data_IF_231822033681
#
_entry.id   IF_231822033681
#
_cell.length_a   1.000
_cell.length_b   1.000
_cell.length_c   1.000
_cell.angle_alpha   90.00
_cell.angle_beta   90.00
_cell.angle_gamma   90.00
#
_symmetry.space_group_name_H-M   'P 1'
#
loop_
_entity.id
_entity.type
_entity.pdbx_description
1 polymer ?
#
# COMPACT_ATOMS: atom_id res chain seq x y z
N UNK A 1 37.35 -15.00 3.03
CA UNK A 1 36.42 -15.03 2.31
C UNK A 1 35.02 -14.30 2.83
N UNK A 2 34.82 -13.31 2.41
CA UNK A 2 33.64 -12.53 3.13
C UNK A 2 32.49 -11.95 1.70
N UNK A 3 31.77 -12.55 1.43
CA UNK A 3 31.04 -12.65 0.78
C UNK A 3 29.75 -11.33 0.95
N UNK A 4 30.43 -9.99 0.06
CA UNK A 4 29.61 -8.92 0.39
C UNK A 4 28.23 -9.10 -0.63
N UNK A 5 27.32 -9.65 -0.32
CA UNK A 5 25.93 -9.33 -0.90
C UNK A 5 25.43 -8.08 -0.98
N UNK A 6 25.44 -7.93 -2.65
CA UNK A 6 25.33 -6.43 -2.38
C UNK A 6 23.69 -5.86 -1.90
N UNK A 7 23.50 -4.92 -1.20
CA UNK A 7 22.60 -4.41 -1.04
C UNK A 7 22.38 -3.27 -2.34
N UNK A 8 21.28 -4.07 -2.69
CA UNK A 8 20.58 -2.82 -3.55
C UNK A 8 19.68 -1.84 -3.21
N UNK A 9 20.80 -0.87 -3.29
CA UNK A 9 20.38 0.34 -3.17
C UNK A 9 19.43 1.07 -4.15
N UNK A 10 17.68 0.77 -4.03
CA UNK A 10 16.90 0.95 -4.66
C UNK A 10 16.89 2.60 -4.55
N UNK A 11 17.44 3.47 -5.45
CA UNK A 11 17.09 5.24 -5.14
C UNK A 11 16.01 4.92 -5.38
N UNK A 12 15.06 6.06 -4.31
CA UNK A 12 13.38 6.33 -4.56
C UNK A 12 13.64 7.07 -5.86
N UNK A 13 12.60 6.56 -6.71
CA UNK A 13 12.02 7.10 -8.20
C UNK A 13 11.25 8.36 -7.82
N UNK A 14 11.87 9.66 -8.57
CA UNK A 14 10.76 10.56 -8.99
C UNK A 14 9.51 10.58 -8.54
N UNK A 15 8.88 9.46 -9.34
CA UNK A 15 7.57 9.78 -9.88
C UNK A 15 7.13 8.28 -8.51
N UNK A 16 7.53 7.67 -7.23
CA UNK A 16 7.12 6.66 -6.50
C UNK A 16 7.25 7.47 -5.27
N UNK A 17 6.13 7.45 -4.52
CA UNK A 17 5.79 7.95 -3.20
C UNK A 17 6.26 6.48 -2.17
N UNK A 18 6.16 6.44 -1.24
CA UNK A 18 6.07 5.14 -0.06
C UNK A 18 5.46 5.79 0.89
N UNK A 19 4.10 5.10 1.65
CA UNK A 19 3.06 5.72 2.64
C UNK A 19 3.82 4.65 3.70
N UNK A 20 4.19 5.01 5.08
CA UNK A 20 4.01 4.28 5.93
C UNK A 20 2.64 4.45 6.89
N UNK A 21 2.24 3.75 6.90
CA UNK A 21 1.27 3.92 8.14
C UNK A 21 0.63 3.08 9.50
N UNK A 22 1.80 3.83 10.40
CA UNK A 22 1.37 3.00 11.95
C UNK A 22 0.11 2.32 12.13
N UNK A 23 0.56 1.23 12.81
CA UNK A 23 -0.47 0.16 13.32
C UNK A 23 -1.66 0.99 14.07
N UNK A 24 -1.60 2.36 15.05
CA UNK A 24 -2.11 2.30 16.01
C UNK A 24 -2.91 4.15 15.25
N UNK A 25 -2.55 3.98 13.64
CA UNK A 25 -3.20 4.86 12.97
C UNK A 25 -4.67 5.37 13.36
N UNK A 26 -5.31 6.41 13.79
CA UNK A 26 -6.42 6.94 13.53
C UNK A 26 -7.26 6.66 12.10
N UNK A 27 -7.91 5.41 11.82
CA UNK A 27 -8.26 5.66 10.34
C UNK A 27 -10.11 5.35 10.43
N UNK A 28 -10.66 6.51 9.70
CA UNK A 28 -11.90 6.10 9.25
C UNK A 28 -12.32 5.65 7.64
N UNK A 29 -13.49 5.69 7.17
CA UNK A 29 -13.78 5.05 6.11
C UNK A 29 -12.84 6.30 4.90
N UNK A 30 -13.35 7.71 5.48
CA UNK A 30 -12.69 8.82 4.85
C UNK A 30 -11.40 8.53 4.18
N UNK A 31 -10.50 8.09 5.31
CA UNK A 31 -8.84 7.73 5.38
C UNK A 31 -8.93 7.35 3.91
N UNK A 32 -9.16 5.98 4.62
CA UNK A 32 -9.32 4.95 2.72
C UNK A 32 -9.82 5.48 1.53
N UNK A 33 -10.36 6.07 1.79
CA UNK A 33 -10.94 6.74 0.41
C UNK A 33 -10.18 7.86 -0.23
N UNK A 34 -9.58 8.21 0.66
CA UNK A 34 -8.26 9.60 0.46
C UNK A 34 -7.26 8.36 0.01
N UNK A 35 -6.53 7.59 0.40
CA UNK A 35 -5.58 7.01 -0.10
C UNK A 35 -6.04 6.15 -1.37
N UNK A 36 -7.01 5.37 -1.63
CA UNK A 36 -7.23 5.08 -2.96
C UNK A 36 -7.56 5.98 -4.21
N UNK A 37 -8.19 7.22 -3.39
CA UNK A 37 -8.37 8.50 -4.90
C UNK A 37 -6.96 9.06 -4.87
N UNK A 38 -6.12 9.24 -3.77
CA UNK A 38 -4.48 9.47 -4.19
C UNK A 38 -3.96 8.56 -5.14
N UNK A 39 -4.13 7.30 -4.78
CA UNK A 39 -2.81 6.05 -5.39
C UNK A 39 -3.92 6.23 -7.09
N UNK A 40 -5.22 6.34 -7.22
CA UNK A 40 -5.76 6.50 -8.55
C UNK A 40 -5.49 7.47 -9.07
N UNK A 41 -5.40 8.69 -9.14
CA UNK A 41 -4.65 10.06 -9.22
C UNK A 41 -3.28 10.09 -9.85
N UNK A 42 -2.52 9.17 -8.86
CA UNK A 42 -0.90 9.01 -8.76
C UNK A 42 -0.86 8.05 -10.20
N UNK A 43 -1.39 6.80 -10.04
CA UNK A 43 -1.77 6.25 -11.73
C UNK A 43 -1.76 6.70 -13.02
N UNK A 44 -3.08 7.74 -13.19
CA UNK A 44 -3.38 8.28 -13.83
C UNK A 44 -2.42 9.59 -14.56
N UNK A 45 -1.30 9.80 -13.68
CA UNK A 45 -0.03 10.89 -14.02
C UNK A 45 1.22 10.01 -13.91
N UNK A 46 0.80 8.78 -14.43
CA UNK A 46 2.32 7.60 -14.55
C UNK A 46 3.00 7.64 -13.54
N UNK A 47 2.68 8.00 -12.03
CA UNK A 47 3.13 7.76 -10.68
C UNK A 47 3.01 6.28 -9.98
N UNK A 48 3.35 6.28 -9.37
CA UNK A 48 2.73 5.47 -7.96
C UNK A 48 2.87 5.78 -6.55
N UNK A 49 1.94 5.08 -5.84
CA UNK A 49 2.14 5.11 -4.17
C UNK A 49 2.14 3.90 -4.09
N UNK A 50 2.84 3.58 -2.90
CA UNK A 50 2.85 2.01 -2.13
C UNK A 50 3.07 1.98 -0.61
N UNK A 51 2.69 1.61 -0.17
CA UNK A 51 2.12 1.09 1.46
C UNK A 51 3.30 0.18 1.60
N UNK A 52 4.18 1.12 2.89
CA UNK A 52 5.25 -0.01 2.95
C UNK A 52 5.31 -1.15 3.25
N UNK A 53 4.30 -1.48 4.38
CA UNK A 53 3.47 -3.13 4.88
C UNK A 53 2.18 -2.92 4.85
N UNK A 54 1.76 -4.41 5.23
CA UNK A 54 0.37 -5.03 4.67
C UNK A 54 -0.60 -4.18 5.92
N UNK A 55 -1.38 -3.33 5.65
CA UNK A 55 -2.08 -2.87 6.75
C UNK A 55 -2.56 -3.75 7.82
N UNK A 56 -2.45 -3.20 8.51
CA UNK A 56 -2.74 -3.70 10.21
C UNK A 56 -3.18 -2.70 11.09
N UNK A 57 -4.12 -3.51 12.54
CA UNK A 57 -4.47 -2.77 13.12
C UNK A 57 -5.59 -1.99 12.93
N UNK A 58 -5.69 -0.41 13.30
CA UNK A 58 -7.49 0.38 12.76
C UNK A 58 -7.51 0.38 11.51
N UNK A 59 -6.68 0.13 10.50
CA UNK A 59 -6.90 0.37 9.30
C UNK A 59 -7.34 -0.62 8.57
N UNK A 60 -6.84 -1.92 8.94
CA UNK A 60 -7.29 -3.26 9.05
C UNK A 60 -8.64 -3.58 8.75
N UNK A 61 -8.70 -3.34 10.76
CA UNK A 61 -10.52 -3.35 11.12
C UNK A 61 -11.44 -2.77 10.43
N UNK A 62 -11.17 -1.44 9.36
CA UNK A 62 -12.23 -0.58 8.81
C UNK A 62 -11.90 -0.93 7.74
N UNK A 63 -10.88 -1.71 6.66
CA UNK A 63 -11.26 -2.09 5.67
C UNK A 63 -12.10 -3.42 5.79
N UNK A 64 -11.72 -4.24 7.00
CA UNK A 64 -12.87 -5.29 6.72
C UNK A 64 -14.50 -4.55 7.41
N UNK A 65 -14.28 -3.98 8.11
CA UNK A 65 -15.54 -3.36 8.77
C UNK A 65 -16.95 -2.54 7.31
N UNK A 66 -15.63 -2.29 6.05
CA UNK A 66 -16.55 -1.54 5.27
C UNK A 66 -16.65 -2.53 3.96
N UNK A 67 -16.45 -3.57 4.03
CA UNK A 67 -16.45 -4.33 3.47
C UNK A 67 -15.50 -4.86 2.11
N UNK A 68 -14.26 -3.51 2.16
CA UNK A 68 -13.33 -3.83 1.04
C UNK A 68 -12.97 -5.12 1.11
N UNK A 69 -12.46 -5.78 1.68
CA UNK A 69 -11.55 -7.27 1.58
C UNK A 69 -12.16 -8.24 0.69
N UNK A 70 -13.53 -7.85 0.51
CA UNK A 70 -14.44 -8.78 -0.53
C UNK A 70 -14.10 -8.67 -1.56
N UNK A 71 -14.13 -7.01 -1.64
CA UNK A 71 -14.37 -5.92 -3.02
C UNK A 71 -12.98 -5.69 -3.88
N UNK A 72 -12.09 -5.80 -2.98
CA UNK A 72 -10.54 -5.37 -4.05
C UNK A 72 -10.66 -6.12 -4.98
N UNK A 73 -10.25 -5.10 -5.91
CA UNK A 73 -9.29 -6.00 -7.25
C UNK A 73 -7.84 -6.57 -7.00
N UNK A 74 -6.87 -6.89 -7.75
CA UNK A 74 -5.43 -7.09 -7.50
C UNK A 74 -4.56 -6.55 -7.26
N UNK A 75 -5.12 -5.03 -7.43
CA UNK A 75 -4.12 -3.61 -7.32
C UNK A 75 -4.24 -3.19 -5.86
N UNK A 76 -5.66 -3.30 -5.13
CA UNK A 76 -5.97 -3.35 -4.05
C UNK A 76 -5.48 -3.65 -2.55
N UNK A 77 -5.67 -5.03 -3.08
CA UNK A 77 -4.87 -5.96 -2.22
C UNK A 77 -4.03 -6.37 -2.07
N UNK A 78 -2.99 -5.92 -3.35
CA UNK A 78 -1.73 -5.58 -3.37
C UNK A 78 -1.09 -4.55 -2.27
N UNK A 79 -1.61 -3.66 -2.48
CA UNK A 79 -1.27 -2.41 -1.77
C UNK A 79 -1.63 -2.01 -0.23
N UNK A 80 -3.06 -2.88 0.34
CA UNK A 80 -3.55 -3.32 1.24
C UNK A 80 -3.05 -4.04 2.17
N UNK A 81 -2.92 -5.38 1.54
CA UNK A 81 -2.82 -6.68 1.83
C UNK A 81 -0.97 -7.27 1.90
N UNK A 82 -0.46 -7.08 0.82
CA UNK A 82 0.46 -7.26 0.12
C UNK A 82 0.56 -8.80 -0.38
N UNK A 83 -0.66 -8.99 -0.87
CA UNK A 83 -0.88 -10.37 -1.27
C UNK A 83 -0.73 -10.54 -2.75
N UNK A 84 -0.18 -10.92 -3.73
CA UNK A 84 0.11 -11.05 -4.70
C UNK A 84 -0.89 -12.25 -5.08
N UNK A 85 -1.37 -11.36 -6.53
CA UNK A 85 -2.47 -13.02 -7.29
C UNK A 85 -1.83 -13.31 -7.75
N UNK A 86 -1.77 -14.49 -7.38
CA UNK A 86 -0.68 -15.88 -8.34
C UNK A 86 -2.22 -16.00 -9.75
N UNK A 87 -1.22 -16.06 -10.83
CA UNK A 87 -2.26 -16.03 -11.90
C UNK A 87 -2.77 -17.62 -11.83
#
# INVERSE_FOLDING_TARGET
>A
MRVLLGSRSISPSPNSIVIDIPEHAEADLSFIQLIESARRQAKAQSKSITHSSPAKGNVLKVLERAGFLDAFNSDDAKFWLHKEVTP
#
